data_IF_211504936158
#
_entry.id   IF_211504936158
#
_cell.length_a   1.000
_cell.length_b   1.000
_cell.length_c   1.000
_cell.angle_alpha   90.00
_cell.angle_beta   90.00
_cell.angle_gamma   90.00
#
_symmetry.space_group_name_H-M   'P 1'
#
loop_
_entity.id
_entity.type
_entity.pdbx_description
1 polymer ?
#
# COMPACT_ATOMS: atom_id res chain seq x y z
N UNK A 1 24.55 27.57 -3.01
CA UNK A 1 24.16 26.74 -4.94
C UNK A 1 25.46 25.70 -4.43
N UNK A 2 26.32 25.19 -3.65
CA UNK A 2 27.78 24.36 -3.61
C UNK A 2 27.15 23.27 -3.13
N UNK A 3 27.05 22.91 -2.06
CA UNK A 3 26.21 21.83 -1.41
C UNK A 3 25.44 20.82 -2.53
N UNK A 4 24.80 21.35 -3.52
CA UNK A 4 23.81 20.46 -4.67
C UNK A 4 24.91 20.45 -5.64
N UNK A 5 26.16 21.12 -5.59
CA UNK A 5 27.07 20.81 -6.69
C UNK A 5 27.72 19.53 -6.17
N UNK A 6 28.14 19.75 -4.91
CA UNK A 6 29.02 18.61 -3.94
C UNK A 6 28.40 16.80 -4.08
N UNK A 7 27.15 17.30 -4.29
CA UNK A 7 25.72 15.98 -3.84
C UNK A 7 25.93 15.30 -5.50
N UNK A 8 25.89 16.23 -6.44
CA UNK A 8 25.84 15.87 -7.99
C UNK A 8 27.28 15.43 -8.41
N UNK A 9 28.72 16.12 -7.71
CA UNK A 9 29.48 15.27 -7.75
C UNK A 9 30.28 14.30 -7.41
N UNK A 10 29.44 13.75 -6.40
CA UNK A 10 29.59 12.52 -5.68
C UNK A 10 28.76 10.96 -6.58
N UNK A 11 27.83 12.17 -7.09
CA UNK A 11 27.04 11.12 -8.19
C UNK A 11 27.56 10.59 -9.13
N UNK A 12 28.02 11.67 -10.07
CA UNK A 12 29.31 11.88 -11.27
C UNK A 12 30.77 11.22 -11.61
N UNK A 13 31.06 11.41 -9.65
CA UNK A 13 32.87 11.23 -9.94
C UNK A 13 32.93 9.42 -10.32
N UNK A 14 33.56 9.60 -11.04
CA UNK A 14 33.79 7.84 -11.28
C UNK A 14 35.08 7.10 -10.61
N UNK A 15 35.29 7.76 -9.43
CA UNK A 15 35.84 7.23 -8.53
C UNK A 15 35.38 6.36 -7.47
N UNK A 16 34.41 6.78 -7.30
CA UNK A 16 33.20 6.03 -6.21
C UNK A 16 32.53 4.58 -7.16
N UNK A 17 32.63 3.49 -5.90
CA UNK A 17 32.25 2.51 -6.11
C UNK A 17 30.78 2.43 -7.07
N UNK A 18 30.16 1.97 -7.72
CA UNK A 18 29.12 1.66 -7.94
C UNK A 18 27.94 1.65 -6.93
N UNK A 19 28.30 1.09 -5.78
CA UNK A 19 27.50 0.39 -4.62
C UNK A 19 27.69 1.68 -3.47
N UNK A 20 28.91 2.44 -3.53
CA UNK A 20 28.68 3.14 -3.12
C UNK A 20 27.88 4.62 -3.44
N UNK A 21 27.92 5.16 -4.59
CA UNK A 21 26.76 5.68 -5.30
C UNK A 21 25.40 5.24 -4.92
N UNK A 22 25.00 4.39 -5.26
CA UNK A 22 23.27 3.53 -4.71
C UNK A 22 23.25 3.99 -3.35
N UNK A 23 24.09 3.10 -2.40
CA UNK A 23 23.95 3.65 -1.05
C UNK A 23 23.79 5.46 -0.92
N UNK A 24 24.35 5.95 -1.18
CA UNK A 24 24.20 7.29 -1.50
C UNK A 24 22.76 8.20 -2.13
N UNK A 25 22.13 7.83 -3.14
CA UNK A 25 20.96 7.67 -3.10
C UNK A 25 20.16 7.63 -2.56
N UNK A 26 20.17 6.18 -1.74
CA UNK A 26 19.39 5.69 -0.99
C UNK A 26 19.41 6.61 0.80
N UNK A 27 20.85 7.10 1.09
CA UNK A 27 20.86 8.00 2.10
C UNK A 27 20.23 9.18 1.44
N UNK A 28 20.42 10.36 0.77
CA UNK A 28 19.73 10.80 0.15
C UNK A 28 18.15 11.04 0.02
N UNK A 29 17.76 9.85 -0.29
CA UNK A 29 15.80 9.51 0.00
C UNK A 29 15.67 9.46 1.41
N UNK A 30 16.23 8.95 2.02
CA UNK A 30 15.85 8.60 3.76
C UNK A 30 16.19 9.81 4.47
N UNK A 31 17.53 11.43 3.95
CA UNK A 31 17.35 12.19 4.63
C UNK A 31 16.03 13.39 4.29
N UNK A 32 15.29 12.65 2.35
CA UNK A 32 14.74 13.91 2.19
C UNK A 32 13.48 13.67 3.54
N UNK A 33 13.45 12.08 3.66
CA UNK A 33 12.10 11.78 4.29
C UNK A 33 12.47 12.21 6.02
N UNK A 34 13.50 12.17 6.40
CA UNK A 34 13.67 12.51 8.02
C UNK A 34 13.59 14.12 7.95
N UNK A 35 13.82 14.82 6.54
CA UNK A 35 13.37 16.28 6.59
C UNK A 35 11.86 16.64 6.54
N UNK A 36 11.28 15.71 5.58
CA UNK A 36 9.74 15.52 5.42
C UNK A 36 9.06 15.14 6.81
N UNK A 37 9.58 14.24 7.79
CA UNK A 37 9.08 14.25 8.83
C UNK A 37 9.84 15.17 10.29
N UNK A 38 10.83 15.59 9.97
CA UNK A 38 10.68 16.46 11.18
C UNK A 38 10.16 17.83 10.94
N UNK A 39 9.76 18.46 9.81
CA UNK A 39 9.38 19.73 9.24
C UNK A 39 7.61 19.39 8.94
N UNK A 40 7.20 18.30 9.39
CA UNK A 40 5.73 17.49 8.91
C UNK A 40 5.06 17.73 7.91
N UNK A 41 5.78 17.90 6.82
CA UNK A 41 5.31 18.61 5.13
C UNK A 41 4.38 17.81 4.55
N UNK A 42 4.81 16.62 4.31
CA UNK A 42 3.61 15.98 3.90
C UNK A 42 2.30 15.71 5.23
N UNK A 43 2.26 15.60 6.40
CA UNK A 43 1.53 15.74 7.35
C UNK A 43 0.27 16.69 7.25
N UNK A 44 1.18 18.06 7.36
CA UNK A 44 0.84 19.56 7.01
C UNK A 44 -0.15 19.58 5.80
N UNK A 45 0.99 18.79 4.59
CA UNK A 45 -0.10 19.18 3.07
C UNK A 45 -1.14 17.93 2.82
N UNK A 46 -1.33 16.31 3.42
CA UNK A 46 -2.02 15.75 3.59
C UNK A 46 -3.25 15.82 4.39
N UNK A 47 -3.24 16.66 5.95
CA UNK A 47 -4.21 16.96 6.25
C UNK A 47 -4.92 18.41 6.13
N UNK A 48 -4.57 19.18 5.01
CA UNK A 48 -4.72 20.23 4.87
C UNK A 48 -5.46 19.84 2.82
N UNK A 49 -5.33 18.99 2.52
CA UNK A 49 -5.80 18.23 1.01
C UNK A 49 -6.91 17.42 1.70
N UNK A 50 -7.38 16.49 3.26
CA UNK A 50 -8.05 16.41 3.45
C UNK A 50 -9.02 16.98 4.00
N UNK A 51 -8.82 18.08 4.50
CA UNK A 51 -9.82 19.65 4.76
C UNK A 51 -10.37 20.05 3.63
N UNK A 52 -9.62 20.37 2.45
CA UNK A 52 -9.95 21.03 1.73
C UNK A 52 -11.15 20.03 0.88
N UNK A 53 -10.89 18.41 0.67
CA UNK A 53 -11.46 17.81 0.25
C UNK A 53 -13.15 17.83 1.09
N UNK A 54 -12.91 17.47 2.00
CA UNK A 54 -13.55 17.85 2.95
C UNK A 54 -14.89 19.14 3.06
N UNK A 55 -14.46 20.22 2.90
CA UNK A 55 -14.77 20.75 2.48
C UNK A 55 -15.58 21.47 1.35
N UNK A 56 -14.51 20.68 0.04
CA UNK A 56 -15.67 20.68 -1.26
C UNK A 56 -16.93 19.93 -1.19
N UNK A 57 -16.71 19.12 -0.40
CA UNK A 57 -17.53 18.20 -0.40
C UNK A 57 -19.14 18.58 0.41
N UNK A 58 -18.96 19.22 1.34
CA UNK A 58 -19.84 19.99 2.07
C UNK A 58 -20.46 21.62 1.25
N UNK A 59 -19.66 21.81 0.79
CA UNK A 59 -20.34 22.30 -0.62
C UNK A 59 -21.06 22.01 -1.36
N UNK A 60 -20.90 21.12 -2.09
CA UNK A 60 -21.56 20.16 -2.53
C UNK A 60 -22.50 19.58 -2.09
N UNK A 61 -22.68 19.51 -1.25
CA UNK A 61 -24.04 18.75 -0.07
C UNK A 61 -25.25 20.13 -0.12
N UNK A 62 -24.50 21.11 -0.05
CA UNK A 62 -25.13 22.33 0.14
C UNK A 62 -26.18 22.87 -1.39
N UNK A 63 -25.18 22.37 -1.96
CA UNK A 63 -25.67 23.11 -3.80
C UNK A 63 -27.21 22.17 -3.95
N UNK A 64 -26.66 20.78 -4.07
CA UNK A 64 -27.46 19.68 -4.16
C UNK A 64 -28.33 19.21 -3.65
N UNK A 65 -29.01 19.61 -2.17
CA UNK A 65 -29.82 18.84 -1.42
C UNK A 65 -30.65 18.04 -1.87
N UNK A 66 -31.75 17.89 -3.13
CA UNK A 66 -32.62 17.18 -3.86
C UNK A 66 -32.31 16.39 -4.17
N UNK A 67 -31.00 15.85 -4.64
CA UNK A 67 -30.22 14.40 -4.99
C UNK A 67 -29.95 13.20 -4.15
N UNK A 68 -30.85 12.40 -3.93
CA UNK A 68 -30.89 11.68 -3.13
C UNK A 68 -29.26 10.42 -3.02
N UNK A 69 -29.10 10.48 -4.65
CA UNK A 69 -27.72 9.40 -4.97
C UNK A 69 -26.72 10.37 -4.90
N UNK A 70 -27.13 11.79 -5.04
CA UNK A 70 -25.41 12.19 -5.26
C UNK A 70 -24.80 12.93 -3.87
N UNK A 71 -26.06 12.70 -2.73
CA UNK A 71 -25.87 13.12 -1.15
C UNK A 71 -25.25 11.82 -0.79
N UNK A 72 -25.50 10.27 -1.23
CA UNK A 72 -25.32 9.06 -0.67
C UNK A 72 -23.88 9.06 -0.94
N UNK A 73 -23.45 9.59 -2.27
CA UNK A 73 -22.09 9.05 -2.80
C UNK A 73 -21.19 9.97 -2.19
N UNK A 74 -21.43 11.54 -1.30
CA UNK A 74 -20.83 12.25 -1.06
C UNK A 74 -20.67 12.12 0.66
N UNK A 75 -21.26 11.49 0.81
CA UNK A 75 -21.33 11.27 2.21
C UNK A 75 -20.54 9.57 2.23
N UNK A 76 -20.30 8.70 1.27
CA UNK A 76 -19.23 7.88 1.03
C UNK A 76 -18.02 8.19 1.07
N UNK A 77 -17.88 9.24 0.09
CA UNK A 77 -16.30 10.28 0.05
C UNK A 77 -16.00 10.16 1.20
N UNK A 78 -16.90 11.60 2.13
CA UNK A 78 -16.33 11.88 3.37
C UNK A 78 -15.93 11.26 4.21
N UNK A 79 -16.75 9.78 4.67
CA UNK A 79 -16.34 8.57 4.90
C UNK A 79 -15.48 8.37 4.64
N UNK A 80 -14.85 7.73 3.90
CA UNK A 80 -13.08 7.22 3.12
C UNK A 80 -12.54 8.47 3.33
N UNK A 81 -12.51 9.35 3.44
CA UNK A 81 -11.15 10.25 3.63
C UNK A 81 -10.96 10.67 4.90
N UNK A 82 -12.20 10.39 5.87
CA UNK A 82 -12.06 10.37 7.27
C UNK A 82 -11.26 9.22 7.68
N UNK A 83 -11.38 8.27 7.15
CA UNK A 83 -10.76 6.83 7.60
C UNK A 83 -9.51 6.62 6.78
N UNK A 84 -8.97 7.70 5.91
CA UNK A 84 -7.82 6.99 5.26
C UNK A 84 -6.65 7.29 6.23
N UNK A 85 -6.14 5.69 6.08
CA UNK A 85 -5.11 5.22 6.53
C UNK A 85 -3.62 5.84 5.62
N UNK A 86 -2.85 5.86 6.74
CA UNK A 86 -1.53 6.96 6.05
C UNK A 86 -0.99 5.56 6.02
N UNK A 87 0.51 5.24 5.17
CA UNK A 87 1.36 4.20 4.77
C UNK A 87 1.98 3.17 5.67
N UNK A 88 2.43 3.82 6.91
CA UNK A 88 3.19 3.05 8.18
C UNK A 88 1.82 2.56 8.60
N UNK A 89 0.10 2.88 8.84
CA UNK A 89 -0.60 2.20 9.28
C UNK A 89 -1.05 0.88 8.26
N UNK A 90 -1.05 1.52 7.34
CA UNK A 90 -1.39 0.27 5.78
C UNK A 90 -0.19 -1.01 6.09
N UNK A 91 0.76 -0.56 6.23
CA UNK A 91 1.68 -1.70 6.75
C UNK A 91 2.04 -2.38 8.05
N UNK A 92 1.40 -1.66 9.24
CA UNK A 92 1.41 -2.45 10.48
C UNK A 92 -0.36 -3.27 10.21
N UNK A 93 -0.86 -2.53 9.15
CA UNK A 93 -2.42 -3.30 9.26
C UNK A 93 -2.00 -4.81 8.60
N UNK A 94 -0.96 -5.09 8.01
CA UNK A 94 -1.03 -6.22 7.09
C UNK A 94 -0.52 -7.11 8.38
N UNK A 95 -0.41 -7.02 9.35
CA UNK A 95 0.12 -8.09 10.63
C UNK A 95 -1.26 -8.07 11.48
N UNK A 96 -2.14 -7.04 11.46
CA UNK A 96 -3.41 -7.00 12.32
C UNK A 96 -3.74 -8.54 12.25
N UNK A 97 -5.12 -8.90 13.03
CA UNK A 97 -5.48 -9.95 13.30
C UNK A 97 -6.94 -9.60 12.49
N UNK A 98 -7.37 -8.53 12.02
CA UNK A 98 -8.43 -8.00 11.35
C UNK A 98 -8.59 -9.00 9.78
N UNK A 99 -9.53 -9.12 9.16
CA UNK A 99 -9.90 -10.09 8.27
C UNK A 99 -9.45 -8.97 7.09
N UNK A 100 -9.53 -9.86 5.54
CA UNK A 100 -9.10 -9.15 4.30
C UNK A 100 -10.51 -8.32 3.74
N UNK A 101 -10.72 -7.99 3.74
CA UNK A 101 -12.23 -7.21 3.60
C UNK A 101 -12.43 -6.56 1.74
N UNK A 102 -12.77 -7.79 0.69
CA UNK A 102 -12.34 -7.53 -0.24
C UNK A 102 -13.68 -6.31 -0.52
N UNK A 103 -14.44 -6.25 0.41
CA UNK A 103 -15.69 -5.11 0.10
C UNK A 103 -14.82 -3.66 -0.36
N UNK A 104 -14.38 -3.77 0.28
CA UNK A 104 -13.14 -2.23 0.65
C UNK A 104 -12.52 -1.58 -0.05
N UNK A 105 -12.02 -2.57 -1.53
CA UNK A 105 -10.93 -2.57 -2.43
C UNK A 105 -11.68 -2.79 -3.86
N UNK A 106 -13.38 -3.08 -3.97
CA UNK A 106 -13.94 -2.83 -4.83
C UNK A 106 -14.24 -1.30 -5.08
N UNK A 107 -14.82 -0.69 -3.81
CA UNK A 107 -15.59 0.46 -4.29
C UNK A 107 -14.36 1.18 -4.32
N UNK A 108 -12.70 1.18 -4.13
CA UNK A 108 -11.89 2.03 -4.50
C UNK A 108 -11.39 2.11 -5.95
N UNK A 109 -12.35 1.33 -7.02
CA UNK A 109 -12.17 0.83 -8.30
C UNK A 109 -13.19 1.76 -8.85
N UNK A 110 -12.72 3.13 -9.47
CA UNK A 110 -13.99 3.69 -10.24
C UNK A 110 -14.82 4.94 -9.63
N UNK A 111 -13.97 5.94 -9.04
CA UNK A 111 -14.08 7.34 -9.11
C UNK A 111 -12.91 8.46 -9.40
N UNK A 112 -12.37 7.64 -10.30
CA UNK A 112 -11.82 8.77 -11.61
C UNK A 112 -12.34 10.08 -11.81
N UNK A 113 -11.39 11.38 -11.40
CA UNK A 113 -11.60 12.66 -11.43
C UNK A 113 -12.31 13.37 -12.30
N UNK A 114 -12.14 12.20 -13.99
CA UNK A 114 -12.94 12.41 -14.86
C UNK A 114 -14.39 12.13 -14.83
N UNK A 115 -14.96 11.26 -13.82
CA UNK A 115 -16.25 10.79 -13.71
C UNK A 115 -16.98 11.90 -12.96
N UNK A 116 -16.43 12.86 -12.21
CA UNK A 116 -17.03 13.96 -11.68
C UNK A 116 -16.90 14.94 -12.34
N UNK A 117 -15.78 15.43 -13.08
CA UNK A 117 -16.12 16.40 -14.51
C UNK A 117 -17.19 15.84 -15.74
N UNK A 118 -17.13 14.59 -15.70
CA UNK A 118 -18.52 14.61 -16.86
C UNK A 118 -20.06 14.74 -16.45
N UNK A 119 -19.95 14.87 -14.86
CA UNK A 119 -21.64 14.94 -14.09
C UNK A 119 -21.64 15.90 -13.92
N UNK A 120 -20.54 16.81 -13.52
CA UNK A 120 -20.46 18.26 -13.76
C UNK A 120 -20.93 19.14 -15.16
N UNK A 121 -20.36 18.65 -15.90
CA UNK A 121 -20.32 19.28 -16.91
C UNK A 121 -21.49 18.75 -18.43
N UNK A 122 -22.45 17.61 -17.70
CA UNK A 122 -23.99 17.65 -18.33
C UNK A 122 -24.68 18.32 -17.71
N UNK A 123 -25.41 19.38 -18.60
CA UNK A 123 -26.41 20.26 -18.33
C UNK A 123 -27.98 19.49 -17.74
N UNK A 124 -28.47 19.90 -17.13
CA UNK A 124 -29.38 19.33 -16.31
C UNK A 124 -30.70 18.51 -17.27
N UNK A 125 -30.12 16.91 -16.86
CA UNK A 125 -30.41 16.19 -17.62
C UNK A 125 -32.14 15.88 -17.04
N UNK A 126 -33.35 15.91 -17.97
CA UNK A 126 -35.08 15.84 -17.81
C UNK A 126 -35.21 15.08 -18.58
N UNK A 127 -34.50 12.99 -18.28
CA UNK A 127 -34.90 12.48 -18.91
C UNK A 127 -34.84 11.09 -17.67
N UNK A 128 -35.97 10.81 -17.13
CA UNK A 128 -36.19 9.74 -16.09
C UNK A 128 -36.28 8.29 -16.88
N UNK A 129 -36.30 8.65 -18.46
CA UNK A 129 -36.33 6.96 -19.04
C UNK A 129 -34.89 5.87 -18.79
N UNK A 130 -33.90 6.30 -18.42
CA UNK A 130 -32.87 5.98 -17.75
C UNK A 130 -32.47 5.76 -16.79
N UNK A 131 -33.23 5.80 -15.94
CA UNK A 131 -33.21 6.07 -14.53
C UNK A 131 -33.76 4.22 -14.16
N UNK A 132 -35.25 3.81 -14.58
CA UNK A 132 -35.24 2.76 -14.95
C UNK A 132 -34.82 1.53 -15.31
N UNK A 133 -33.51 1.77 -16.05
CA UNK A 133 -32.40 0.76 -16.37
C UNK A 133 -31.76 0.37 -15.37
N UNK A 134 -31.12 1.63 -14.86
CA UNK A 134 -30.59 1.55 -13.11
C UNK A 134 -31.30 0.82 -11.96
N UNK A 135 -32.63 1.16 -12.40
CA UNK A 135 -33.18 0.68 -10.78
C UNK A 135 -33.68 -0.92 -10.50
N UNK A 136 -33.64 -1.48 -11.62
CA UNK A 136 -33.90 -3.09 -12.17
C UNK A 136 -32.83 -4.07 -11.34
N UNK A 137 -31.46 -3.51 -11.81
CA UNK A 137 -30.39 -4.74 -10.91
C UNK A 137 -30.04 -3.98 -9.60
N UNK A 138 -30.54 -3.05 -8.57
CA UNK A 138 -30.32 -2.56 -7.30
C UNK A 138 -31.45 -3.17 -6.05
N UNK A 139 -31.88 -4.53 -6.44
CA UNK A 139 -32.19 -5.13 -5.23
C UNK A 139 -31.71 -6.16 -4.92
N UNK A 140 -30.51 -6.09 -4.21
CA UNK A 140 -29.83 -7.12 -3.25
C UNK A 140 -31.05 -7.57 -2.70
N UNK A 141 -31.54 -9.07 -2.90
CA UNK A 141 -32.24 -10.41 -2.12
C UNK A 141 -31.14 -10.27 -0.70
N UNK A 142 -30.95 -10.07 0.24
CA UNK A 142 -30.14 -9.89 1.42
C UNK A 142 -29.61 -11.88 1.60
N UNK A 143 -29.46 -12.32 0.70
CA UNK A 143 -28.70 -13.58 0.60
C UNK A 143 -27.53 -13.11 1.94
N UNK A 144 -27.58 -13.34 3.36
CA UNK A 144 -26.22 -13.18 3.66
C UNK A 144 -25.24 -14.60 2.96
N UNK A 145 -24.95 -14.45 2.26
CA UNK A 145 -23.50 -15.14 1.83
C UNK A 145 -22.49 -14.99 2.88
N UNK A 146 -22.41 -15.36 3.33
CA UNK A 146 -21.08 -15.75 4.26
C UNK A 146 -19.72 -15.39 3.53
N UNK A 147 -19.02 -14.13 3.47
CA UNK A 147 -18.41 -14.07 2.54
C UNK A 147 -17.18 -14.27 3.88
N UNK A 148 -16.75 -15.20 3.34
CA UNK A 148 -15.66 -16.62 4.25
C UNK A 148 -13.93 -15.52 3.99
N UNK A 149 -14.17 -14.59 5.00
CA UNK A 149 -12.65 -13.77 4.78
C UNK A 149 -11.49 -14.22 5.11
N UNK A 150 -10.32 -13.67 5.05
CA UNK A 150 -9.16 -13.88 5.00
C UNK A 150 -8.48 -13.42 5.93
N UNK A 151 -7.65 -14.16 7.05
CA UNK A 151 -7.39 -13.37 8.07
C UNK A 151 -5.71 -12.79 7.36
N UNK A 152 -5.96 -11.72 7.75
CA UNK A 152 -4.53 -10.60 7.12
C UNK A 152 -3.16 -11.33 7.60
N UNK A 153 -3.32 -11.66 8.87
CA UNK A 153 -2.19 -12.28 9.90
C UNK A 153 -1.51 -13.24 9.12
N UNK A 154 -2.65 -14.23 8.52
CA UNK A 154 -2.06 -15.97 7.94
C UNK A 154 -1.70 -15.35 6.41
N UNK A 155 -2.35 -14.39 5.77
CA UNK A 155 -1.95 -14.51 4.61
C UNK A 155 -0.61 -13.92 4.53
N UNK A 156 -0.41 -12.84 5.40
CA UNK A 156 0.95 -12.51 5.69
C UNK A 156 1.98 -13.37 5.76
N UNK A 157 1.72 -14.53 6.81
CA UNK A 157 2.45 -15.44 7.22
C UNK A 157 2.62 -16.98 5.95
N UNK A 158 1.80 -16.58 5.81
CA UNK A 158 1.80 -17.94 4.29
C UNK A 158 2.45 -17.16 2.89
N UNK A 159 2.33 -16.29 2.89
CA UNK A 159 3.14 -15.51 1.75
C UNK A 159 4.18 -15.27 1.80
N UNK A 160 4.75 -15.30 3.26
CA UNK A 160 6.69 -14.44 3.11
C UNK A 160 6.86 -15.37 4.18
N UNK A 161 6.92 -16.82 5.11
CA UNK A 161 7.20 -17.18 5.70
C UNK A 161 8.46 -17.51 6.06
N UNK A 162 9.54 -17.61 4.95
CA UNK A 162 11.09 -17.39 4.68
C UNK A 162 11.64 -15.92 5.10
N UNK A 163 10.95 -14.85 4.75
CA UNK A 163 11.40 -13.93 4.88
C UNK A 163 11.09 -13.13 5.71
N UNK A 164 10.19 -13.24 6.78
CA UNK A 164 9.59 -13.09 8.21
C UNK A 164 10.80 -13.75 9.23
N UNK A 165 11.34 -14.88 9.20
CA UNK A 165 11.93 -15.37 9.72
C UNK A 165 13.62 -14.91 9.25
N UNK A 166 14.14 -14.26 8.15
CA UNK A 166 15.03 -13.77 7.93
C UNK A 166 14.58 -12.47 8.72
N UNK A 167 13.74 -11.81 8.40
CA UNK A 167 13.21 -10.54 8.87
C UNK A 167 14.41 -10.46 10.53
N UNK A 168 13.46 -11.63 10.89
CA UNK A 168 13.75 -11.63 12.97
C UNK A 168 15.17 -12.07 13.05
N UNK A 169 15.39 -13.03 12.74
CA UNK A 169 16.97 -13.88 12.84
C UNK A 169 17.95 -12.78 12.47
N UNK A 170 18.23 -12.39 11.29
CA UNK A 170 19.00 -11.60 11.06
C UNK A 170 19.55 -10.65 11.43
N UNK A 171 18.92 -9.57 12.34
CA UNK A 171 19.53 -8.67 13.58
C UNK A 171 19.59 -9.45 14.58
N UNK A 172 19.18 -10.58 15.04
CA UNK A 172 19.96 -11.65 16.29
C UNK A 172 21.21 -11.78 16.06
N UNK A 173 21.19 -12.80 14.41
CA UNK A 173 22.33 -13.05 13.92
C UNK A 173 23.58 -12.36 14.00
N UNK A 174 22.70 -10.86 13.15
CA UNK A 174 23.84 -10.17 13.06
C UNK A 174 24.90 -9.73 14.80
N UNK A 175 23.71 -9.46 15.65
CA UNK A 175 24.15 -8.72 16.56
C UNK A 175 25.52 -9.87 17.85
N UNK A 176 25.35 -10.60 17.18
CA UNK A 176 26.14 -12.04 17.82
C UNK A 176 26.94 -12.04 16.68
N UNK A 177 27.31 -12.10 15.45
CA UNK A 177 28.39 -11.92 14.47
C UNK A 177 29.12 -11.04 14.88
N UNK A 178 28.82 -10.21 14.54
CA UNK A 178 29.52 -8.55 14.54
C UNK A 178 30.72 -8.53 15.73
N UNK A 179 32.22 -8.92 16.01
CA UNK A 179 32.73 -8.47 17.22
C UNK A 179 32.87 -6.81 17.30
N UNK A 180 32.90 -5.88 16.43
CA UNK A 180 32.78 -4.86 16.61
C UNK A 180 31.59 -4.23 16.01
N UNK A 181 30.82 -3.05 16.65
CA UNK A 181 29.69 -2.60 16.39
C UNK A 181 30.16 -1.34 15.57
N UNK A 182 29.61 -0.63 14.80
CA UNK A 182 30.08 0.46 13.99
C UNK A 182 29.03 1.10 13.30
N UNK A 183 28.58 2.28 13.12
CA UNK A 183 27.78 2.96 12.35
C UNK A 183 27.06 2.75 11.17
N UNK A 184 28.13 2.42 10.47
CA UNK A 184 28.15 1.74 8.83
C UNK A 184 27.24 0.29 8.74
N UNK A 185 28.19 -0.36 10.16
CA UNK A 185 27.32 -1.71 10.04
C UNK A 185 25.66 -1.94 10.54
N UNK A 186 25.33 -0.58 11.38
CA UNK A 186 24.11 -0.58 11.65
C UNK A 186 23.26 -0.18 10.40
N UNK A 187 23.89 0.75 9.76
CA UNK A 187 23.21 1.15 8.44
C UNK A 187 22.68 0.59 7.73
N UNK A 188 23.60 -0.14 7.48
CA UNK A 188 23.64 -1.83 6.42
C UNK A 188 22.73 -2.27 7.08
N UNK A 189 22.54 -2.77 8.12
CA UNK A 189 21.06 -3.95 9.09
C UNK A 189 20.04 -3.16 8.19
N UNK A 190 19.62 -1.67 9.39
CA UNK A 190 18.79 -1.01 8.92
C UNK A 190 18.09 -1.05 7.56
N UNK A 191 18.72 -1.07 6.62
CA UNK A 191 19.09 -1.29 5.13
C UNK A 191 18.01 -2.17 4.89
N UNK A 192 18.68 -3.69 5.07
CA UNK A 192 18.44 -4.67 4.93
C UNK A 192 17.10 -5.01 5.34
N UNK A 193 16.54 -4.76 6.37
CA UNK A 193 15.39 -4.67 7.23
C UNK A 193 14.27 -4.14 6.47
N UNK A 194 14.54 -2.67 6.19
CA UNK A 194 13.45 -2.06 5.09
C UNK A 194 13.22 -2.66 3.95
N UNK A 195 14.63 -3.19 3.39
CA UNK A 195 14.49 -3.97 2.20
C UNK A 195 13.23 -5.09 2.49
N UNK A 196 13.98 -6.05 3.11
CA UNK A 196 12.77 -7.12 3.47
C UNK A 196 11.57 -7.15 3.48
N UNK A 197 11.12 -6.22 4.70
CA UNK A 197 9.69 -5.44 4.73
C UNK A 197 9.14 -4.94 3.76
N UNK A 198 9.81 -4.62 2.76
CA UNK A 198 9.36 -4.38 0.93
C UNK A 198 9.12 -5.28 0.52
N UNK A 199 9.95 -6.05 0.56
CA UNK A 199 9.77 -7.38 -0.35
C UNK A 199 8.16 -8.38 0.80
N UNK A 200 8.25 -8.18 1.93
CA UNK A 200 6.60 -9.05 2.31
C UNK A 200 5.72 -8.11 1.94
N UNK A 201 5.98 -7.03 2.06
CA UNK A 201 4.50 -6.55 1.42
C UNK A 201 4.40 -6.29 0.13
N UNK A 202 5.63 -6.90 -0.75
CA UNK A 202 5.01 -6.67 -2.29
C UNK A 202 4.16 -8.56 -2.25
N UNK A 203 4.97 -9.48 -2.10
CA UNK A 203 4.65 -10.65 -1.66
C UNK A 203 3.11 -10.99 -1.29
N UNK A 204 2.80 -10.12 -0.20
CA UNK A 204 1.70 -10.35 0.29
C UNK A 204 0.41 -9.61 -0.60
N UNK A 205 0.66 -8.59 -1.22
CA UNK A 205 -0.01 -7.73 -2.24
C UNK A 205 -0.69 -8.51 -3.82
N UNK A 206 0.90 -8.91 -4.33
CA UNK A 206 0.82 -10.11 -5.29
C UNK A 206 -0.27 -11.12 -4.76
N UNK A 207 0.12 -12.13 -4.03
CA UNK A 207 -1.11 -13.19 -3.17
C UNK A 207 -2.26 -12.94 -2.83
N UNK A 208 -2.74 -11.58 -2.27
CA UNK A 208 -3.72 -11.00 -1.86
C UNK A 208 -4.81 -10.99 -3.40
N UNK A 209 -4.16 -10.63 -4.43
CA UNK A 209 -4.99 -10.54 -5.32
C UNK A 209 -5.52 -11.78 -5.71
N UNK A 210 -5.21 -13.51 -5.22
CA UNK A 210 -5.78 -14.41 -5.54
C UNK A 210 -7.22 -14.65 -4.84
N UNK A 211 -8.44 -14.78 -4.96
CA UNK A 211 -9.71 -14.44 -4.92
C UNK A 211 -9.70 -16.44 -3.87
N UNK A 212 -10.27 -16.03 -2.82
CA UNK A 212 -10.44 -17.39 -2.12
C UNK A 212 -10.94 -18.37 -2.80
N UNK A 213 -10.41 -19.67 -3.06
CA UNK A 213 -10.85 -20.86 -4.04
C UNK A 213 -11.47 -21.93 -3.03
N UNK A 214 -12.61 -22.02 -3.95
CA UNK A 214 -13.75 -22.71 -3.20
C UNK A 214 -14.30 -22.42 -1.98
N UNK A 215 -14.53 -21.18 -1.59
CA UNK A 215 -15.00 -20.75 -0.25
C UNK A 215 -13.49 -20.80 0.94
N UNK A 216 -12.85 -22.08 0.68
CA UNK A 216 -11.92 -22.06 1.31
C UNK A 216 -10.82 -21.74 1.37
N UNK A 217 -10.23 -20.35 2.71
CA UNK A 217 -9.15 -20.12 2.66
C UNK A 217 -8.30 -20.50 3.10
N UNK A 218 -8.14 -21.60 3.34
CA UNK A 218 -7.06 -22.69 4.00
C UNK A 218 -5.99 -23.00 2.47
N UNK A 219 -6.77 -23.06 1.25
CA UNK A 219 -6.28 -23.46 -0.15
C UNK A 219 -5.07 -22.44 -0.36
N UNK A 220 -5.74 -21.42 -0.60
CA UNK A 220 -4.88 -19.77 -0.48
C UNK A 220 -4.08 -20.18 0.40
N UNK A 221 -3.82 -20.13 1.77
CA UNK A 221 -2.50 -20.53 2.41
C UNK A 221 -1.28 -21.45 2.14
N UNK A 222 -2.11 -22.41 1.77
CA UNK A 222 -1.18 -23.61 1.74
C UNK A 222 -0.69 -23.30 0.04
N UNK A 223 -1.02 -22.50 -1.15
CA UNK A 223 -0.88 -21.97 -2.43
C UNK A 223 -0.23 -20.97 -2.35
N UNK A 224 -0.11 -19.98 -1.43
CA UNK A 224 0.64 -18.57 -1.14
C UNK A 224 2.32 -19.35 -0.44
N UNK A 225 2.24 -20.50 0.39
CA UNK A 225 3.38 -21.20 0.59
C UNK A 225 4.08 -21.73 -0.27
N UNK A 226 3.19 -22.50 -1.28
CA UNK A 226 4.02 -23.19 -2.12
C UNK A 226 4.73 -22.45 -3.62
N UNK A 227 3.59 -21.04 -3.83
CA UNK A 227 4.52 -20.15 -4.77
C UNK A 227 5.44 -19.55 -3.93
N UNK A 228 5.88 -19.29 -2.83
CA UNK A 228 6.77 -18.54 -1.83
C UNK A 228 8.08 -19.47 -1.65
N UNK A 229 7.48 -21.02 -1.38
CA UNK A 229 8.79 -21.67 -1.40
C UNK A 229 9.19 -21.85 -2.86
N UNK A 230 8.75 -21.67 -4.02
CA UNK A 230 9.55 -22.29 -5.50
C UNK A 230 9.79 -21.01 -5.67
N UNK A 231 9.63 -19.66 -5.37
CA UNK A 231 10.20 -18.77 -6.05
C UNK A 231 11.95 -18.73 -4.99
N UNK A 232 11.91 -19.07 -3.91
CA UNK A 232 13.02 -18.85 -3.34
C UNK A 232 14.19 -20.12 -3.83
N UNK A 233 13.26 -21.43 -3.80
CA UNK A 233 14.00 -22.26 -4.24
C UNK A 233 14.43 -22.08 -5.80
N UNK A 234 13.67 -21.34 -6.32
CA UNK A 234 14.35 -20.66 -8.05
C UNK A 234 15.85 -20.02 -7.79
N UNK A 235 15.64 -18.93 -6.81
CA UNK A 235 16.95 -18.26 -6.57
C UNK A 235 17.96 -18.73 -6.14
N UNK A 236 18.01 -19.63 -5.43
CA UNK A 236 18.76 -20.50 -4.32
C UNK A 236 19.84 -21.53 -5.45
N UNK A 237 18.80 -22.02 -6.56
CA UNK A 237 19.44 -22.73 -7.60
C UNK A 237 19.84 -22.18 -8.78
N UNK A 238 19.49 -20.80 -8.93
CA UNK A 238 20.40 -19.68 -9.56
C UNK A 238 21.80 -19.39 -9.29
N UNK A 239 21.30 -18.88 -8.39
CA UNK A 239 22.78 -19.22 -7.40
C UNK A 239 23.77 -19.85 -7.82
N UNK A 240 23.28 -21.30 -7.32
CA UNK A 240 24.14 -22.40 -7.31
C UNK A 240 24.28 -22.79 -8.53
N UNK A 241 23.93 -22.48 -9.55
CA UNK A 241 24.53 -22.41 -10.87
C UNK A 241 25.83 -21.77 -11.31
N UNK A 242 25.47 -20.60 -10.68
CA UNK A 242 26.58 -19.21 -11.44
C UNK A 242 27.83 -19.49 -10.40
N UNK A 243 27.85 -20.83 -9.42
CA UNK A 243 29.35 -20.57 -8.48
C UNK A 243 29.66 -21.99 -9.00
#
# INVERSE_FOLDING_TARGET
>A
MDILKEILKFFTDKTNSTTTKFFGIIVFVLVIFFIDNLLGFSFYYSNNQKINQLLNIEKLKRECPENPAILSSLNEAEEDILQRKNIIKSFFELFSKEDFDIKKHKAQIHIDTVFVERIINSKPFNDTSNIQLLKKESTPKKKETTFVSRSKLWHTLSSSFILIVVLIGFPIIFIFAEKTFNWDTLFVLIFILIFLAGLIWIYQFILGLIPVIMGKVWINYLLNSFIHGFSIWIIIYSIKKKS
#
